data_IF_065699876366
#
_entry.id   IF_065699876366
#
_cell.length_a   1.000
_cell.length_b   1.000
_cell.length_c   1.000
_cell.angle_alpha   90.00
_cell.angle_beta   90.00
_cell.angle_gamma   90.00
#
_symmetry.space_group_name_H-M   'P 1'
#
loop_
_entity.id
_entity.type
_entity.pdbx_description
1 polymer ?
#
# COMPACT_ATOMS: atom_id res chain seq x y z
N UNK A 1 -11.85 -28.58 3.33
CA UNK A 1 -11.26 -26.95 3.30
C UNK A 1 -10.93 -27.00 1.37
N UNK A 2 -12.08 -26.15 0.83
CA UNK A 2 -12.06 -26.23 -0.34
C UNK A 2 -10.72 -24.97 -0.63
N UNK A 3 -9.53 -25.33 -2.08
CA UNK A 3 -8.58 -25.20 -1.81
C UNK A 3 -9.03 -23.68 -2.69
N UNK A 4 -8.74 -22.71 -2.30
CA UNK A 4 -8.63 -21.36 -2.96
C UNK A 4 -7.50 -21.28 -3.79
N UNK A 5 -8.29 -21.41 -4.97
CA UNK A 5 -7.06 -20.94 -6.76
C UNK A 5 -7.33 -19.46 -6.60
N UNK A 6 -6.12 -19.28 -6.60
CA UNK A 6 -6.26 -17.81 -7.52
C UNK A 6 -6.71 -17.77 -8.87
N UNK A 7 -7.41 -16.86 -9.52
CA UNK A 7 -8.22 -16.57 -10.45
C UNK A 7 -7.64 -15.85 -11.47
N UNK A 8 -7.46 -16.22 -12.85
CA UNK A 8 -6.78 -16.00 -13.66
C UNK A 8 -6.50 -14.43 -13.55
N UNK A 9 -7.55 -13.38 -13.50
CA UNK A 9 -7.27 -12.16 -13.34
C UNK A 9 -6.34 -11.89 -12.21
N UNK A 10 -6.67 -12.02 -10.84
CA UNK A 10 -5.39 -11.82 -10.19
C UNK A 10 -4.25 -12.34 -10.44
N UNK A 11 -4.09 -13.36 -10.79
CA UNK A 11 -2.55 -13.56 -12.02
C UNK A 11 -2.27 -12.46 -12.58
N UNK A 12 -2.89 -12.27 -13.76
CA UNK A 12 -3.07 -11.27 -14.50
C UNK A 12 -2.27 -9.78 -13.83
N UNK A 13 -2.65 -9.37 -12.77
CA UNK A 13 -2.72 -8.25 -11.39
C UNK A 13 -1.28 -8.36 -11.23
N UNK A 14 -0.90 -9.58 -10.57
CA UNK A 14 0.59 -9.90 -10.46
C UNK A 14 1.03 -10.14 -11.20
N UNK A 15 1.46 -10.35 -12.36
CA UNK A 15 2.37 -10.58 -13.78
C UNK A 15 2.09 -9.11 -14.48
N UNK A 16 1.60 -7.81 -14.36
CA UNK A 16 0.84 -7.04 -14.73
C UNK A 16 2.42 -5.99 -13.95
N UNK A 17 2.27 -6.12 -12.26
CA UNK A 17 2.76 -5.29 -10.91
C UNK A 17 3.95 -6.07 -11.67
N UNK A 18 4.79 -6.95 -11.60
CA UNK A 18 5.39 -7.45 -11.97
C UNK A 18 6.54 -7.05 -12.90
N UNK A 19 5.45 -7.08 -14.30
CA UNK A 19 6.48 -6.25 -15.45
C UNK A 19 7.02 -4.67 -15.30
N UNK A 20 5.82 -3.83 -14.86
CA UNK A 20 5.90 -2.87 -14.71
C UNK A 20 7.17 -2.62 -13.28
N UNK A 21 6.87 -3.25 -12.27
CA UNK A 21 7.94 -2.78 -11.18
C UNK A 21 9.70 -3.65 -11.44
N UNK A 22 9.71 -4.12 -12.71
CA UNK A 22 10.65 -5.49 -12.88
C UNK A 22 12.50 -4.53 -12.56
N UNK A 23 12.46 -3.46 -13.22
CA UNK A 23 13.69 -2.46 -12.60
C UNK A 23 14.00 -2.10 -11.48
N UNK A 24 12.57 -1.43 -10.93
CA UNK A 24 12.73 -0.65 -9.33
C UNK A 24 13.17 -1.49 -8.55
N UNK A 25 13.66 -1.31 -7.18
CA UNK A 25 13.96 -1.33 -6.16
C UNK A 25 13.53 -0.91 -4.77
N UNK A 26 13.23 -1.46 -3.71
CA UNK A 26 13.28 -0.96 -2.56
C UNK A 26 14.40 0.04 -2.06
N UNK A 27 13.82 0.65 -1.33
CA UNK A 27 14.83 2.13 -0.35
C UNK A 27 16.10 0.94 -0.09
N UNK A 28 16.56 -0.39 0.30
CA UNK A 28 17.96 -0.85 0.67
C UNK A 28 18.40 -1.09 -1.21
N UNK A 29 17.78 -0.47 -1.77
CA UNK A 29 18.64 -0.64 -3.12
C UNK A 29 19.31 -2.24 -3.56
N UNK A 30 18.80 -3.05 -3.02
CA UNK A 30 18.42 -4.75 -3.28
C UNK A 30 17.61 -5.33 -3.56
N UNK A 31 16.55 -5.08 -2.94
CA UNK A 31 15.07 -5.90 -2.82
C UNK A 31 14.34 -5.63 -3.95
N UNK A 32 14.09 -6.49 -5.26
CA UNK A 32 13.11 -6.23 -6.30
C UNK A 32 11.51 -5.61 -5.31
N UNK A 33 10.91 -4.60 -6.19
CA UNK A 33 10.07 -3.71 -6.01
C UNK A 33 8.80 -4.29 -6.17
N UNK A 34 8.50 -5.56 -6.22
CA UNK A 34 7.07 -6.32 -6.75
C UNK A 34 7.13 -7.35 -5.59
N UNK A 35 7.75 -7.19 -4.76
CA UNK A 35 8.10 -8.20 -3.14
C UNK A 35 7.00 -6.82 -2.50
N UNK A 36 7.15 -5.71 -2.40
CA UNK A 36 6.08 -4.80 -1.99
C UNK A 36 4.67 -4.93 -1.96
N UNK A 37 4.34 -4.93 -3.36
CA UNK A 37 2.79 -4.98 -3.98
C UNK A 37 2.37 -6.89 -3.02
N UNK A 38 3.16 -7.11 -3.84
CA UNK A 38 2.74 -9.08 -2.88
C UNK A 38 2.83 -8.85 -1.69
N UNK A 39 3.31 -8.47 -0.49
CA UNK A 39 3.54 -8.00 0.79
C UNK A 39 1.72 -7.40 1.25
N UNK A 40 1.52 -6.28 0.45
CA UNK A 40 0.46 -5.70 0.78
C UNK A 40 -0.66 -6.47 0.56
N UNK A 41 -0.80 -6.99 -0.53
CA UNK A 41 -1.46 -7.85 -1.23
C UNK A 41 -1.99 -9.30 -0.17
N UNK A 42 -0.87 -10.04 0.35
CA UNK A 42 -0.38 -11.28 1.04
C UNK A 42 -1.17 -10.49 2.44
N UNK A 43 -0.74 -9.11 2.87
CA UNK A 43 -0.99 -8.59 4.22
C UNK A 43 -2.25 -8.81 4.46
N UNK A 44 -3.43 -8.45 3.22
CA UNK A 44 -4.69 -8.35 2.96
C UNK A 44 -5.24 -9.40 3.02
N UNK A 45 -4.80 -10.65 2.67
CA UNK A 45 -5.35 -12.02 2.22
C UNK A 45 -5.41 -12.38 4.08
N UNK A 46 -4.12 -12.61 3.89
CA UNK A 46 -3.50 -13.50 5.39
C UNK A 46 -4.31 -13.10 6.62
N UNK A 47 -3.71 -11.62 6.77
CA UNK A 47 -3.94 -11.07 7.90
C UNK A 47 -5.55 -9.99 8.70
N UNK A 48 -5.89 -9.72 7.35
CA UNK A 48 -7.11 -9.20 7.23
C UNK A 48 -7.85 -9.92 6.58
N UNK A 49 -8.05 -10.87 6.09
CA UNK A 49 -9.13 -11.70 5.51
C UNK A 49 -9.77 -11.21 4.69
N UNK A 50 -9.18 -10.79 3.98
CA UNK A 50 -9.93 -10.04 2.71
C UNK A 50 -9.93 -10.74 1.35
N UNK A 51 -11.32 -11.45 1.11
CA UNK A 51 -11.45 -12.29 -0.23
C UNK A 51 -11.98 -11.89 -1.24
N UNK A 52 -11.98 -10.06 -1.42
CA UNK A 52 -12.33 -9.77 -1.96
C UNK A 52 -11.06 -8.76 -3.39
N UNK A 53 -11.82 -9.76 -4.38
CA UNK A 53 -10.51 -9.74 -5.55
C UNK A 53 -10.25 -8.56 -6.12
N UNK A 54 -11.48 -7.81 -6.39
CA UNK A 54 -10.65 -6.22 -7.07
C UNK A 54 -10.00 -5.39 -5.75
N UNK A 55 -10.17 -5.78 -4.25
CA UNK A 55 -8.72 -5.10 -3.51
C UNK A 55 -7.87 -5.60 -3.75
N UNK A 56 -7.46 -7.45 -3.89
CA UNK A 56 -6.18 -7.60 -3.64
C UNK A 56 -5.46 -7.46 -4.76
N UNK A 57 -6.33 -7.47 -6.16
CA UNK A 57 -5.79 -6.71 -7.66
C UNK A 57 -5.41 -5.23 -7.20
N UNK A 58 -6.28 -4.29 -6.64
CA UNK A 58 -5.71 -2.99 -6.00
C UNK A 58 -4.45 -2.66 -5.39
N UNK A 59 -4.24 -3.94 -4.60
CA UNK A 59 -3.14 -3.99 -3.66
C UNK A 59 -1.74 -4.19 -4.37
N UNK A 60 -2.16 -5.24 -5.72
CA UNK A 60 -0.98 -5.54 -6.43
C UNK A 60 -0.35 -4.11 -7.20
N UNK A 61 -1.45 -3.59 -7.52
CA UNK A 61 -1.20 -2.35 -8.12
C UNK A 61 -1.25 -0.97 -8.11
N UNK A 62 -1.19 -0.60 -6.76
CA UNK A 62 -1.55 0.59 -6.02
C UNK A 62 -0.25 1.53 -6.58
N UNK A 63 0.84 1.00 -6.72
CA UNK A 63 2.01 1.93 -6.83
C UNK A 63 2.38 1.78 -8.75
N UNK A 64 1.66 1.22 -9.71
CA UNK A 64 1.79 0.97 -10.74
C UNK A 64 1.72 2.24 -11.78
N UNK A 65 0.83 2.98 -11.18
CA UNK A 65 -0.01 4.77 -11.99
C UNK A 65 1.42 5.73 -11.15
N UNK A 66 1.79 5.39 -9.67
CA UNK A 66 2.57 6.31 -9.20
C UNK A 66 3.88 6.26 -9.60
N UNK A 67 4.44 4.98 -9.55
CA UNK A 67 5.77 4.82 -9.56
C UNK A 67 6.52 4.29 -11.26
N UNK A 68 5.34 4.08 -12.12
CA UNK A 68 5.93 3.50 -13.30
C UNK A 68 5.41 4.25 -14.61
N UNK A 69 5.47 3.59 -15.57
CA UNK A 69 4.65 4.83 -16.72
C UNK A 69 3.08 4.31 -17.31
N UNK A 70 2.88 3.31 -16.23
CA UNK A 70 1.22 3.26 -16.37
C UNK A 70 0.54 4.09 -16.02
N UNK A 71 -0.76 4.00 -16.85
CA UNK A 71 -2.08 5.23 -17.09
C UNK A 71 -3.17 4.24 -16.13
N UNK A 72 -3.98 5.64 -15.25
CA UNK A 72 -5.12 4.86 -15.10
C UNK A 72 -6.27 3.87 -16.53
N UNK A 73 -6.31 4.72 -17.52
CA UNK A 73 -6.75 4.22 -18.69
C UNK A 73 -6.22 2.59 -18.88
N UNK A 74 -4.85 2.08 -18.69
CA UNK A 74 -4.51 1.01 -19.18
C UNK A 74 -5.14 0.33 -18.04
N UNK A 75 -4.90 0.74 -16.47
CA UNK A 75 -5.39 -0.26 -15.36
C UNK A 75 -7.04 -0.65 -15.90
N UNK A 76 -7.94 0.79 -16.59
CA UNK A 76 -9.09 0.37 -16.40
C UNK A 76 -9.35 -0.47 -17.85
N UNK A 77 -8.58 -0.53 -19.08
CA UNK A 77 -8.74 -1.64 -19.88
C UNK A 77 -8.25 -2.98 -19.61
N UNK A 78 -7.35 -3.37 -19.00
CA UNK A 78 -7.03 -4.51 -18.60
C UNK A 78 -7.93 -5.04 -17.28
N UNK A 79 -8.57 -4.47 -16.29
CA UNK A 79 -9.07 -4.93 -15.22
C UNK A 79 -10.56 -4.10 -14.91
N UNK A 80 -10.74 -2.95 -15.24
CA UNK A 80 -12.24 -2.46 -15.30
C UNK A 80 -12.12 -1.29 -14.30
N UNK A 81 -13.32 -0.90 -14.42
CA UNK A 81 -13.30 0.65 -13.51
C UNK A 81 -13.08 0.52 -11.99
N UNK A 82 -14.02 -0.70 -11.26
CA UNK A 82 -14.03 -0.60 -10.12
C UNK A 82 -12.31 -0.95 -9.92
N UNK A 83 -11.59 -0.98 -9.70
CA UNK A 83 -10.00 -1.88 -9.77
C UNK A 83 -9.19 -0.10 -10.17
N UNK A 84 -9.13 0.38 -11.27
CA UNK A 84 -8.98 2.07 -11.79
C UNK A 84 -9.22 2.75 -10.31
N UNK A 85 -10.42 3.00 -10.27
CA UNK A 85 -10.98 3.45 -9.15
C UNK A 85 -10.12 3.38 -7.74
N UNK A 86 -10.45 2.41 -6.94
CA UNK A 86 -9.14 1.89 -6.32
C UNK A 86 -8.14 2.09 -6.35
N UNK A 87 -7.48 2.07 -7.15
CA UNK A 87 -5.76 2.81 -7.30
C UNK A 87 -5.85 3.97 -7.64
N UNK A 88 -6.66 4.90 -8.11
CA UNK A 88 -6.70 6.01 -8.13
C UNK A 88 -7.07 6.50 -6.75
N UNK A 89 -7.16 5.89 -5.53
CA UNK A 89 -7.38 6.73 -4.77
C UNK A 89 -6.54 6.06 -3.79
N UNK A 90 -5.98 5.54 -4.17
CA UNK A 90 -4.06 4.88 -3.31
C UNK A 90 -3.39 5.78 -4.06
N UNK A 91 -3.36 6.08 -5.34
CA UNK A 91 -1.90 7.16 -6.10
C UNK A 91 -2.02 8.46 -5.69
N UNK A 92 -0.83 9.08 -5.08
CA UNK A 92 -0.53 10.42 -4.92
C UNK A 92 -0.24 10.94 -6.43
N UNK A 93 -0.66 12.03 -6.57
CA UNK A 93 -0.17 13.44 -7.43
C UNK A 93 1.48 13.34 -7.21
N UNK A 94 2.16 12.96 -8.11
CA UNK A 94 3.68 13.00 -8.33
C UNK A 94 4.10 14.64 -8.46
N UNK A 95 3.39 15.35 -9.34
CA UNK A 95 3.30 16.72 -9.85
C UNK A 95 3.19 17.97 -8.35
N UNK A 96 3.09 17.04 -7.40
CA UNK A 96 2.69 17.99 -5.80
C UNK A 96 4.17 17.80 -5.21
N UNK A 97 4.11 18.73 -4.72
CA UNK A 97 5.99 18.55 -3.51
C UNK A 97 5.51 17.44 -2.60
N UNK A 98 6.56 16.76 -2.26
CA UNK A 98 6.62 15.73 -0.87
C UNK A 98 5.81 16.32 -0.07
N UNK A 99 6.21 16.81 0.89
CA UNK A 99 5.66 17.47 2.06
C UNK A 99 4.02 17.93 1.53
N UNK A 100 3.73 18.23 0.77
CA UNK A 100 2.30 18.20 0.15
C UNK A 100 1.49 16.81 0.03
N UNK A 101 2.00 15.99 -0.51
CA UNK A 101 1.43 14.84 -0.72
C UNK A 101 1.11 14.10 0.36
N UNK A 102 2.05 14.32 1.56
CA UNK A 102 1.90 13.47 2.90
C UNK A 102 0.99 14.06 3.46
N UNK A 103 0.84 15.34 3.31
CA UNK A 103 -0.51 16.18 4.18
C UNK A 103 -1.56 15.62 3.62
N UNK A 104 -1.74 15.61 1.99
CA UNK A 104 -2.67 15.22 1.32
C UNK A 104 -3.45 13.71 1.62
N UNK A 105 -2.68 12.97 1.93
CA UNK A 105 -2.40 11.36 2.29
C UNK A 105 -3.45 11.50 3.79
N UNK A 106 -3.17 12.59 4.73
CA UNK A 106 -4.00 12.24 6.03
C UNK A 106 -5.02 13.25 5.92
N UNK A 107 -5.87 14.11 4.78
CA UNK A 107 -6.80 14.85 4.82
C UNK A 107 -7.46 13.50 3.90
N UNK A 108 -7.36 13.04 2.77
CA UNK A 108 -7.90 12.21 2.21
C UNK A 108 -8.26 10.61 2.59
N UNK A 109 -7.41 10.26 3.69
CA UNK A 109 -7.41 9.54 4.34
C UNK A 109 -9.02 8.65 4.75
N UNK A 110 -9.52 9.93 5.49
CA UNK A 110 -10.85 9.94 6.05
C UNK A 110 -11.94 9.62 4.78
N UNK A 111 -11.80 10.30 3.90
CA UNK A 111 -12.92 10.48 2.86
C UNK A 111 -12.52 9.23 1.91
N UNK A 112 -11.59 8.41 1.94
CA UNK A 112 -11.06 7.46 1.00
C UNK A 112 -12.31 6.28 1.31
N UNK A 113 -12.75 5.40 0.35
CA UNK A 113 -13.24 4.27 0.20
C UNK A 113 -13.28 3.41 0.98
N UNK A 114 -14.35 2.09 1.59
CA UNK A 114 -13.69 1.36 2.57
C UNK A 114 -12.79 0.27 1.82
N UNK A 115 -12.92 0.09 0.52
CA UNK A 115 -11.30 -0.61 -0.26
C UNK A 115 -10.15 0.08 -0.49
N UNK A 116 -10.27 1.45 -0.96
CA UNK A 116 -9.06 2.08 -0.71
C UNK A 116 -8.24 2.36 0.92
N UNK A 117 -9.21 2.46 1.67
CA UNK A 117 -8.55 2.19 3.06
C UNK A 117 -8.06 1.00 3.80
N UNK A 118 -8.66 -0.47 2.84
CA UNK A 118 -7.46 -1.54 3.54
C UNK A 118 -6.41 -1.23 2.84
N UNK A 119 -6.50 -1.04 1.64
CA UNK A 119 -5.00 -0.68 0.44
C UNK A 119 -3.65 0.03 1.35
N UNK A 120 -5.00 1.79 1.77
CA UNK A 120 -4.08 2.30 2.51
C UNK A 120 -3.14 1.43 3.55
N UNK A 121 -4.57 1.08 4.93
CA UNK A 121 -3.82 0.37 5.82
C UNK A 121 -2.57 -0.66 5.38
N UNK A 122 -2.80 -1.67 4.84
CA UNK A 122 -1.74 -2.68 4.43
C UNK A 122 -0.51 -1.89 3.84
N UNK A 123 -0.66 -0.81 2.88
CA UNK A 123 0.56 -0.33 2.50
C UNK A 123 1.48 0.06 3.79
N UNK A 124 0.69 1.07 4.73
CA UNK A 124 1.58 1.38 5.93
C UNK A 124 2.33 0.02 6.67
N UNK A 125 1.35 -0.77 6.68
CA UNK A 125 1.75 -1.81 7.47
C UNK A 125 3.30 -2.67 7.32
N UNK A 126 2.96 -3.04 5.59
CA UNK A 126 4.22 -3.14 4.77
C UNK A 126 5.47 -2.14 5.04
N UNK A 127 4.91 -1.13 5.02
CA UNK A 127 5.81 -0.23 4.83
C UNK A 127 6.52 0.28 6.18
N UNK A 128 5.90 0.27 7.40
CA UNK A 128 6.33 0.38 9.05
C UNK A 128 7.51 -0.95 9.75
N UNK A 129 6.96 -2.25 8.83
CA UNK A 129 7.76 -3.40 8.92
C UNK A 129 8.90 -3.41 8.73
N UNK A 130 8.88 -3.09 7.19
CA UNK A 130 10.46 -2.99 6.46
C UNK A 130 11.10 -2.04 7.24
N UNK A 131 10.61 -0.58 7.32
CA UNK A 131 11.23 0.02 8.26
C UNK A 131 11.62 -0.09 9.33
N UNK A 132 10.94 -1.05 10.33
CA UNK A 132 11.55 -1.54 11.21
C UNK A 132 12.53 -2.71 11.28
N UNK A 133 12.81 -3.63 10.05
CA UNK A 133 13.64 -4.29 10.03
C UNK A 133 14.89 -4.03 9.56
N UNK A 134 14.79 -2.85 8.78
CA UNK A 134 16.13 -2.35 7.74
C UNK A 134 15.34 -0.92 7.47
N UNK A 135 16.33 0.52 8.01
CA UNK A 135 15.79 1.65 7.74
C UNK A 135 16.25 1.95 6.43
N UNK A 136 16.22 3.02 5.51
CA UNK A 136 16.06 2.86 4.61
C UNK A 136 16.90 3.83 4.32
N UNK A 137 18.49 3.47 2.80
CA UNK A 137 19.99 4.04 3.53
C UNK A 137 19.45 5.55 3.19
N UNK A 138 20.73 6.10 3.78
CA UNK A 138 20.98 7.40 4.10
C UNK A 138 19.51 7.89 4.94
N UNK A 139 18.79 7.53 5.43
CA UNK A 139 18.06 8.13 6.45
C UNK A 139 18.33 8.57 7.97
N UNK A 140 18.08 10.10 8.10
CA UNK A 140 18.13 10.17 9.83
C UNK A 140 17.97 9.74 10.57
N UNK A 141 17.74 9.50 11.73
CA UNK A 141 17.23 8.69 12.71
C UNK A 141 15.30 9.58 12.81
N UNK A 142 16.19 10.70 13.15
CA UNK A 142 14.64 12.38 12.74
C UNK A 142 14.08 11.74 11.86
N UNK A 143 14.73 11.75 10.51
CA UNK A 143 13.73 10.97 9.59
C UNK A 143 12.85 9.85 9.15
N UNK A 144 13.42 8.77 10.09
CA UNK A 144 12.72 7.74 10.39
C UNK A 144 11.61 8.22 11.89
N UNK A 145 11.49 8.40 12.45
CA UNK A 145 10.63 8.96 13.12
C UNK A 145 9.59 9.45 12.70
N UNK A 146 9.84 11.05 12.09
CA UNK A 146 8.97 11.71 11.70
C UNK A 146 8.33 10.65 10.36
N UNK A 147 8.43 9.48 10.28
CA UNK A 147 7.66 8.59 9.10
C UNK A 147 6.94 7.91 10.39
N UNK A 148 7.15 7.40 11.30
CA UNK A 148 6.00 6.85 12.39
C UNK A 148 5.09 7.87 12.26
N UNK A 149 5.79 9.18 12.82
CA UNK A 149 4.84 10.09 13.07
C UNK A 149 3.42 10.28 12.01
N UNK A 150 4.41 10.73 11.50
CA UNK A 150 3.52 10.54 9.82
C UNK A 150 2.42 9.44 9.74
N UNK A 151 2.85 8.28 9.26
CA UNK A 151 1.94 7.26 8.78
C UNK A 151 1.20 7.36 9.94
N UNK A 152 1.44 7.23 11.59
CA UNK A 152 -0.02 7.50 12.35
C UNK A 152 -0.88 8.23 11.99
N UNK A 153 -0.99 9.65 11.87
CA UNK A 153 -1.74 10.58 11.54
C UNK A 153 -2.58 9.80 9.94
N UNK A 154 -2.26 9.50 9.50
CA UNK A 154 -2.70 8.62 8.11
C UNK A 154 -3.55 7.90 8.81
N UNK A 155 -3.09 6.49 9.72
CA UNK A 155 -3.98 5.69 9.82
C UNK A 155 -5.04 5.76 10.80
N UNK A 156 -4.80 6.91 11.90
CA UNK A 156 -5.61 7.68 13.00
C UNK A 156 -7.12 8.15 12.03
N UNK A 157 -6.85 8.20 11.08
CA UNK A 157 -7.95 8.80 10.24
C UNK A 157 -8.85 7.87 8.59
N UNK A 158 -7.92 6.32 9.07
CA UNK A 158 -8.79 5.33 8.65
C UNK A 158 -9.13 4.44 9.38
N UNK A 159 -9.16 4.36 10.81
CA UNK A 159 -9.49 3.44 12.05
C UNK A 159 -10.93 3.02 11.81
N UNK A 160 -11.53 2.00 12.22
CA UNK A 160 -12.71 1.41 12.12
C UNK A 160 -12.67 0.47 10.47
N UNK A 161 -11.93 0.58 9.79
CA UNK A 161 -11.84 -0.25 8.69
C UNK A 161 -11.55 -2.31 9.13
N UNK A 162 -10.28 -1.95 9.72
CA UNK A 162 -9.83 -3.30 9.80
C UNK A 162 -9.05 -3.69 11.03
N UNK A 163 -9.57 -4.20 12.03
CA UNK A 163 -9.81 -3.92 13.49
C UNK A 163 -8.70 -5.42 13.81
N UNK A 164 -7.88 -6.13 12.97
CA UNK A 164 -6.62 -6.62 12.45
C UNK A 164 -5.60 -5.96 12.33
N UNK A 165 -5.47 -5.16 10.94
CA UNK A 165 -4.33 -4.06 10.19
C UNK A 165 -4.39 -3.19 11.93
N UNK A 166 -5.57 -3.05 11.86
CA UNK A 166 -5.31 -0.96 12.93
C UNK A 166 -4.21 -2.06 14.21
N UNK A 167 -4.81 -3.21 14.79
CA UNK A 167 -3.73 -4.31 15.60
C UNK A 167 -2.46 -4.25 15.80
N UNK A 168 -2.07 -4.31 14.32
CA UNK A 168 -0.59 -4.59 13.84
C UNK A 168 -0.22 -3.50 13.99
N UNK A 169 -0.40 -2.29 13.35
CA UNK A 169 0.09 -1.21 13.27
C UNK A 169 0.33 -0.44 14.78
N UNK A 170 -0.77 -0.69 15.72
CA UNK A 170 -0.59 -0.26 17.30
C UNK A 170 0.42 -0.62 18.22
N UNK A 171 0.83 -2.26 17.73
CA UNK A 171 2.24 -2.53 18.18
C UNK A 171 3.15 -1.84 17.95
N UNK A 172 3.18 -1.55 16.60
CA UNK A 172 4.15 -0.81 15.94
C UNK A 172 4.21 0.69 16.25
N UNK A 173 3.13 1.03 16.40
CA UNK A 173 3.02 2.69 17.49
C UNK A 173 3.23 2.54 18.88
N UNK A 174 3.23 1.80 19.11
CA UNK A 174 3.40 1.63 20.90
C UNK A 174 4.59 1.38 21.04
N UNK A 175 5.37 0.79 20.38
CA UNK A 175 7.00 0.35 20.32
C UNK A 175 7.58 2.11 20.11
N UNK A 176 7.47 2.93 19.69
CA UNK A 176 7.40 3.69 18.98
C UNK A 176 7.10 5.02 20.11
N UNK A 177 6.09 4.79 21.26
CA UNK A 177 5.51 5.58 22.37
C UNK A 177 4.97 6.64 21.61
N UNK A 178 4.05 5.91 20.43
CA UNK A 178 3.13 6.75 19.91
C UNK A 178 1.74 6.53 20.13
N UNK A 179 1.47 5.56 21.31
CA UNK A 179 0.35 5.49 21.34
C UNK A 179 0.13 5.51 22.85
#
# INVERSE_FOLDING_TARGET
MEALHPTAKLMQGLQFAASKHRTQRRKDNETPYINHPINVATILAVEGGITDESVLIAALLHDTVEDTDTTFEEIKQHFGVEICEIVREVTDDKSLEKQERKRLQIEHAAMSSFKAKLVKLADKLDNLRDLRRKPPIGWSLERQEQYYVWAKKVVDNMRGTNPVLERELDVIFKEKKLL
#
